data_IF_865496735737
#
_entry.id   IF_865496735737
#
_cell.length_a   1.000
_cell.length_b   1.000
_cell.length_c   1.000
_cell.angle_alpha   90.00
_cell.angle_beta   90.00
_cell.angle_gamma   90.00
#
_symmetry.space_group_name_H-M   'P 1'
#
loop_
_entity.id
_entity.type
_entity.pdbx_description
1 polymer ?
#
# COMPACT_ATOMS: atom_id res chain seq x y z
N UNK A 1 15.40 -2.61 4.72
CA UNK A 1 15.76 -3.57 3.85
C UNK A 1 16.06 -3.22 2.52
N UNK A 2 16.55 -3.57 1.95
CA UNK A 2 17.09 -2.71 0.10
C UNK A 2 16.48 -3.79 -0.33
N UNK A 3 16.02 -3.39 -1.79
CA UNK A 3 15.75 -4.92 -2.42
C UNK A 3 16.45 -5.85 -3.00
N UNK A 4 17.89 -5.59 -3.18
CA UNK A 4 18.81 -6.52 -3.65
C UNK A 4 19.12 -7.41 -2.55
N UNK A 5 19.25 -6.63 -1.15
CA UNK A 5 19.62 -8.13 -0.18
C UNK A 5 18.09 -8.70 -0.16
N UNK A 6 16.75 -8.72 0.07
CA UNK A 6 16.06 -9.31 0.09
C UNK A 6 15.71 -10.41 -0.96
N UNK A 7 16.20 -9.83 -2.73
CA UNK A 7 16.51 -10.89 -3.21
C UNK A 7 17.40 -11.67 -3.12
N UNK A 8 18.54 -11.40 -2.73
CA UNK A 8 19.85 -12.22 -2.44
C UNK A 8 19.31 -13.43 -1.14
N UNK A 9 18.52 -12.82 -0.15
CA UNK A 9 18.51 -13.71 1.09
C UNK A 9 17.07 -14.35 0.41
N UNK A 10 15.92 -14.28 -0.24
CA UNK A 10 15.64 -15.56 -1.11
C UNK A 10 16.22 -16.32 -1.90
N UNK A 11 17.24 -16.17 -3.20
CA UNK A 11 17.81 -16.89 -3.28
C UNK A 11 18.63 -17.90 -2.24
N UNK A 12 19.10 -17.77 -1.25
CA UNK A 12 20.11 -18.49 -0.24
C UNK A 12 19.23 -19.19 0.11
N UNK A 13 17.41 -19.00 0.53
CA UNK A 13 16.73 -19.50 0.95
C UNK A 13 16.31 -20.81 -0.17
N UNK A 14 16.26 -20.51 -1.51
CA UNK A 14 16.10 -21.12 -2.37
C UNK A 14 16.91 -22.24 -2.57
N UNK A 15 18.51 -22.20 -2.03
CA UNK A 15 19.13 -23.07 -1.99
C UNK A 15 19.55 -24.09 -0.83
N UNK A 16 18.67 -23.51 -0.07
CA UNK A 16 19.15 -24.92 1.34
C UNK A 16 18.37 -26.28 0.72
N UNK A 17 19.08 -27.28 1.23
CA UNK A 17 18.21 -28.49 1.01
C UNK A 17 17.87 -28.62 2.10
N UNK A 18 16.46 -29.31 2.28
CA UNK A 18 15.38 -29.97 3.09
C UNK A 18 14.34 -28.89 2.70
N UNK A 19 14.12 -28.97 3.74
CA UNK A 19 12.35 -28.05 4.07
C UNK A 19 12.73 -26.58 4.06
N UNK A 20 12.21 -25.78 3.08
CA UNK A 20 12.35 -24.55 2.85
C UNK A 20 11.31 -23.69 3.96
N UNK A 21 12.17 -22.64 4.41
CA UNK A 21 11.18 -22.30 5.52
C UNK A 21 10.39 -21.36 4.90
N UNK A 22 9.11 -20.83 5.44
CA UNK A 22 8.06 -19.67 4.55
C UNK A 22 8.71 -18.52 4.47
N UNK A 23 8.85 -17.51 4.04
CA UNK A 23 9.23 -16.51 3.59
C UNK A 23 8.33 -15.55 3.33
N UNK A 24 8.04 -14.28 4.28
CA UNK A 24 7.55 -12.93 4.79
C UNK A 24 8.80 -12.02 4.76
N UNK A 25 8.97 -10.89 3.32
CA UNK A 25 9.27 -10.01 3.01
C UNK A 25 8.69 -8.60 3.18
N UNK A 26 9.60 -8.24 4.21
CA UNK A 26 8.82 -6.52 3.85
C UNK A 26 9.55 -5.62 2.93
N UNK A 27 10.69 -5.80 2.26
CA UNK A 27 11.21 -5.09 1.31
C UNK A 27 9.81 -4.64 0.20
N UNK A 28 10.08 -3.57 -0.76
CA UNK A 28 9.44 -3.81 -1.87
C UNK A 28 9.67 -4.49 -3.43
N UNK A 29 10.55 -5.52 -2.83
CA UNK A 29 10.92 -6.14 -4.12
C UNK A 29 10.15 -7.10 -4.65
N UNK A 30 9.35 -7.76 -4.09
CA UNK A 30 8.29 -8.99 -3.85
C UNK A 30 6.79 -8.69 -4.39
N UNK A 31 6.49 -6.89 -3.99
CA UNK A 31 5.02 -7.09 -3.64
C UNK A 31 4.61 -7.06 -4.77
N UNK A 32 4.55 -7.07 -5.70
CA UNK A 32 4.49 -6.91 -7.61
C UNK A 32 4.60 -8.56 -8.32
N UNK A 33 4.98 -9.57 -7.49
CA UNK A 33 6.07 -10.44 -8.09
C UNK A 33 4.64 -11.69 -8.23
N UNK A 34 4.59 -12.16 -9.23
CA UNK A 34 3.25 -13.41 -9.02
C UNK A 34 3.62 -14.01 -8.74
N UNK A 35 4.45 -14.86 -8.38
CA UNK A 35 5.00 -16.22 -7.33
C UNK A 35 5.11 -15.45 -5.66
N UNK A 36 4.35 -14.34 -5.63
CA UNK A 36 4.49 -13.90 -4.05
C UNK A 36 3.16 -13.70 -3.87
N UNK A 37 2.60 -14.10 -2.22
CA UNK A 37 1.10 -13.37 -2.28
C UNK A 37 1.05 -12.37 -1.59
N UNK A 38 0.65 -11.13 -2.19
CA UNK A 38 0.60 -10.01 -1.47
C UNK A 38 -0.42 -10.27 0.15
N UNK A 39 0.52 -9.69 0.85
CA UNK A 39 -0.14 -9.52 2.41
C UNK A 39 -0.87 -8.56 3.03
N UNK A 40 -2.21 -8.07 2.57
CA UNK A 40 -3.34 -7.53 2.69
C UNK A 40 -4.28 -8.75 2.67
N UNK A 41 -5.22 -9.18 4.04
CA UNK A 41 -5.84 -10.27 4.46
C UNK A 41 -7.19 -10.15 3.77
N UNK A 42 -7.45 -8.44 4.08
CA UNK A 42 -8.52 -8.19 3.43
C UNK A 42 -8.48 -7.33 2.34
N UNK A 43 -8.15 -7.64 0.92
CA UNK A 43 -7.61 -7.51 0.01
C UNK A 43 -9.11 -8.01 -0.80
N UNK A 44 -9.09 -9.28 -1.24
CA UNK A 44 -10.20 -9.86 -1.35
C UNK A 44 -10.64 -11.01 -1.01
N UNK A 45 -11.94 -11.58 -0.84
CA UNK A 45 -12.43 -13.06 -0.84
C UNK A 45 -11.02 -13.93 -0.65
N UNK A 46 -11.15 -14.80 0.41
CA UNK A 46 -10.09 -16.01 0.43
C UNK A 46 -8.40 -15.05 0.37
N UNK A 47 -8.34 -14.23 0.14
CA UNK A 47 -6.89 -13.69 0.44
C UNK A 47 -5.72 -14.57 2.08
N UNK A 48 -7.10 -14.22 2.99
CA UNK A 48 -6.63 -14.50 4.20
C UNK A 48 -6.05 -16.27 4.57
N UNK A 49 -6.74 -16.89 3.45
CA UNK A 49 -6.36 -18.33 3.16
C UNK A 49 -4.84 -18.20 2.57
N UNK A 50 -5.23 -17.55 1.67
CA UNK A 50 -4.12 -17.68 0.24
C UNK A 50 -2.62 -17.09 0.86
N UNK A 51 -2.90 -16.36 1.97
CA UNK A 51 -1.51 -15.84 2.63
C UNK A 51 -1.36 -17.30 3.82
N UNK A 52 -2.24 -17.54 4.64
CA UNK A 52 -2.00 -18.65 5.71
C UNK A 52 -1.25 -20.13 5.04
N UNK A 53 -1.21 -20.11 3.68
CA UNK A 53 -0.64 -21.70 3.00
C UNK A 53 0.10 -20.90 2.17
N UNK A 54 0.69 -19.66 1.61
CA UNK A 54 1.39 -19.00 0.63
C UNK A 54 2.99 -19.63 1.57
N UNK A 55 3.65 -20.05 0.72
CA UNK A 55 5.56 -19.96 1.15
C UNK A 55 6.18 -18.89 1.07
N UNK A 56 5.45 -17.55 0.46
CA UNK A 56 6.17 -16.81 -0.14
C UNK A 56 5.04 -15.26 0.06
N UNK A 57 5.14 -14.12 1.20
CA UNK A 57 4.34 -13.44 1.48
C UNK A 57 5.19 -12.09 1.28
N UNK A 58 4.01 -11.32 0.43
CA UNK A 58 4.96 -10.09 0.60
C UNK A 58 4.37 -8.55 1.16
N UNK A 59 5.45 -8.09 2.40
CA UNK A 59 4.32 -7.59 3.46
C UNK A 59 4.30 -5.87 2.73
N UNK A 60 2.62 -5.43 2.74
CA UNK A 60 2.58 -4.24 1.83
C UNK A 60 3.33 -3.25 2.57
N UNK A 61 3.35 -2.54 1.98
CA UNK A 61 3.97 -0.99 2.34
C UNK A 61 2.81 0.14 3.05
N UNK A 62 3.36 0.63 3.69
CA UNK A 62 2.61 1.81 4.62
C UNK A 62 1.29 2.42 4.30
N UNK A 63 1.62 3.09 3.68
CA UNK A 63 0.93 4.11 2.70
C UNK A 63 -0.10 3.55 1.78
N UNK A 64 0.55 2.63 1.01
CA UNK A 64 0.29 1.11 -0.15
C UNK A 64 -1.62 0.82 1.14
N UNK A 65 -0.89 0.26 1.95
CA UNK A 65 -2.10 -0.42 2.59
C UNK A 65 -3.43 0.66 3.27
N UNK A 66 -3.34 1.67 3.44
CA UNK A 66 -4.28 2.87 3.63
C UNK A 66 -4.98 2.75 2.14
N UNK A 67 -4.29 3.21 1.03
CA UNK A 67 -4.90 3.48 -0.25
C UNK A 67 -5.85 1.93 -0.90
N UNK A 68 -5.06 1.20 -0.51
CA UNK A 68 -5.39 0.13 -1.42
C UNK A 68 -6.71 -0.33 -0.32
N UNK A 69 -6.89 -0.16 0.54
CA UNK A 69 -7.95 -0.28 1.76
C UNK A 69 -9.19 0.58 1.51
N UNK A 70 -9.09 1.92 0.82
CA UNK A 70 -10.17 2.76 0.61
C UNK A 70 -10.43 2.28 -1.14
N UNK A 71 -9.27 2.43 -1.85
CA UNK A 71 -9.58 2.14 -3.83
C UNK A 71 -10.56 0.67 -3.95
N UNK A 72 -9.57 0.16 -3.26
CA UNK A 72 -10.07 -1.82 -3.71
C UNK A 72 -11.75 -2.11 -3.65
N UNK A 73 -12.08 -1.84 -2.60
CA UNK A 73 -13.76 -2.17 -2.54
C UNK A 73 -14.71 -1.16 -3.89
N UNK A 74 -14.31 -0.25 -3.49
CA UNK A 74 -14.60 1.14 -4.68
C UNK A 74 -14.80 0.69 -6.19
N UNK A 75 -13.55 0.21 -6.48
CA UNK A 75 -13.09 -0.66 -7.79
C UNK A 75 -14.59 -1.74 -7.87
N UNK A 76 -13.90 -2.58 -7.60
CA UNK A 76 -14.44 -3.99 -7.10
C UNK A 76 -16.25 -3.85 -7.31
N UNK A 77 -16.79 -2.68 -6.63
CA UNK A 77 -18.36 -2.37 -6.69
C UNK A 77 -19.02 -1.75 -7.86
N UNK A 78 -17.44 -1.24 -8.84
CA UNK A 78 -17.99 -0.73 -9.82
C UNK A 78 -18.00 0.79 -9.85
N UNK A 79 -17.52 1.18 -8.39
CA UNK A 79 -18.33 2.91 -8.23
C UNK A 79 -17.11 4.07 -8.34
N UNK A 80 -16.32 3.44 -8.70
CA UNK A 80 -14.86 4.26 -9.52
C UNK A 80 -14.40 3.40 -10.42
N UNK A 81 -14.52 3.78 -11.81
CA UNK A 81 -13.68 3.24 -12.71
C UNK A 81 -12.06 2.97 -12.54
N UNK A 82 -11.36 1.92 -13.02
CA UNK A 82 -10.29 1.84 -12.87
C UNK A 82 -9.49 2.56 -13.53
N UNK A 83 -9.74 3.35 -14.27
CA UNK A 83 -9.15 4.72 -15.38
C UNK A 83 -9.17 5.87 -14.75
N UNK A 84 -10.16 6.01 -13.17
CA UNK A 84 -10.38 6.99 -13.17
C UNK A 84 -9.22 8.38 -12.47
N UNK A 85 -8.41 8.89 -12.59
CA UNK A 85 -7.27 10.12 -12.15
C UNK A 85 -7.68 10.48 -10.74
N UNK A 86 -7.06 9.91 -9.83
CA UNK A 86 -7.56 9.79 -8.32
C UNK A 86 -5.77 10.72 -7.99
N UNK A 87 -5.90 11.04 -6.77
CA UNK A 87 -4.86 12.32 -5.73
C UNK A 87 -5.19 11.44 -4.39
N UNK A 88 -3.97 11.41 -3.88
CA UNK A 88 -3.68 10.74 -2.85
C UNK A 88 -2.68 11.48 -1.95
N UNK A 89 -2.96 12.73 -1.33
CA UNK A 89 -2.31 13.79 -0.77
C UNK A 89 -2.63 12.79 1.35
N UNK A 90 -0.81 12.50 1.42
CA UNK A 90 -0.93 11.67 3.14
C UNK A 90 0.30 12.26 3.59
N UNK A 91 -0.06 11.96 5.08
CA UNK A 91 1.05 12.59 5.92
C UNK A 91 1.16 11.38 6.61
N UNK A 92 2.50 10.63 7.18
CA UNK A 92 2.76 9.85 8.01
C UNK A 92 3.67 10.89 9.07
N UNK A 93 3.94 10.32 10.55
CA UNK A 93 4.82 10.49 11.31
C UNK A 93 6.09 10.11 10.78
N UNK A 94 7.48 10.42 11.24
CA UNK A 94 8.42 10.53 11.04
C UNK A 94 9.16 8.87 11.23
N UNK A 95 8.62 8.12 12.25
CA UNK A 95 9.52 6.45 12.15
C UNK A 95 8.87 6.15 10.75
N UNK A 96 8.40 6.67 10.09
CA UNK A 96 7.66 5.74 8.65
C UNK A 96 8.71 5.60 7.88
N UNK A 97 9.69 6.67 7.85
CA UNK A 97 10.82 6.70 6.79
C UNK A 97 12.04 6.32 7.13
N UNK A 98 12.14 5.37 8.38
CA UNK A 98 12.77 4.49 8.99
C UNK A 98 14.49 5.57 9.87
N UNK A 99 15.45 4.72 10.14
CA UNK A 99 16.74 5.45 10.40
C UNK A 99 17.13 6.59 10.95
N UNK A 100 17.45 6.98 9.36
CA UNK A 100 17.87 8.48 8.68
C UNK A 100 16.36 9.58 9.42
N UNK A 101 15.75 9.30 9.22
CA UNK A 101 14.50 9.88 9.30
C UNK A 101 14.23 10.21 11.29
N UNK A 102 14.39 9.09 11.54
CA UNK A 102 14.02 9.24 12.84
C UNK A 102 15.36 9.82 13.62
N UNK A 103 16.51 9.55 13.51
CA UNK A 103 17.59 10.27 14.09
C UNK A 103 17.66 11.97 13.34
N UNK A 104 17.30 12.45 12.42
CA UNK A 104 17.44 13.77 11.50
C UNK A 104 16.08 14.52 12.40
N UNK A 105 14.83 13.97 12.76
CA UNK A 105 13.69 14.46 14.03
C UNK A 105 14.15 14.71 15.08
N UNK A 106 14.39 13.56 15.89
CA UNK A 106 15.04 13.09 17.15
C UNK A 106 16.37 14.29 17.23
N UNK A 107 16.89 14.61 16.86
CA UNK A 107 18.25 15.36 16.77
C UNK A 107 17.77 17.06 16.18
N UNK A 108 16.72 17.15 16.20
CA UNK A 108 16.17 18.62 15.88
C UNK A 108 16.57 19.17 14.44
N UNK A 109 17.06 18.47 13.70
CA UNK A 109 17.36 18.97 11.81
C UNK A 109 16.41 18.46 11.32
N UNK A 110 15.22 18.47 11.49
CA UNK A 110 14.42 18.02 10.57
C UNK A 110 13.33 18.99 10.34
N UNK A 111 12.65 19.68 10.02
CA UNK A 111 11.71 20.40 9.53
C UNK A 111 10.16 19.70 9.92
N UNK A 112 9.62 21.07 10.58
CA UNK A 112 8.11 20.51 11.44
C UNK A 112 7.23 20.15 10.19
N UNK A 113 7.38 20.05 8.99
CA UNK A 113 6.20 19.22 8.52
C UNK A 113 6.98 19.63 6.77
N UNK A 114 6.76 18.29 5.79
CA UNK A 114 7.73 18.29 4.37
C UNK A 114 6.91 17.49 3.61
N UNK A 115 7.01 18.23 2.02
CA UNK A 115 5.94 16.90 0.95
C UNK A 115 7.54 16.43 0.80
N UNK A 116 7.69 15.00 0.43
CA UNK A 116 8.38 14.86 -0.81
C UNK A 116 8.26 13.84 -1.48
N UNK A 117 9.21 12.92 -2.24
CA UNK A 117 8.82 12.13 -3.35
C UNK A 117 8.35 13.16 -4.70
N UNK A 118 8.28 14.12 -4.42
CA UNK A 118 8.29 15.46 -5.50
C UNK A 118 7.72 14.88 -7.06
N UNK A 119 8.85 14.19 -7.56
CA UNK A 119 8.89 13.63 -8.88
C UNK A 119 8.09 12.47 -9.25
N UNK A 120 6.64 12.02 -7.94
CA UNK A 120 5.89 11.48 -8.30
C UNK A 120 5.96 9.81 -8.87
N UNK A 121 7.25 9.03 -8.32
CA UNK A 121 7.60 7.89 -8.46
C UNK A 121 8.12 7.31 -7.59
N UNK A 122 7.15 7.22 -6.20
CA UNK A 122 6.92 6.97 -5.44
C UNK A 122 7.08 5.38 -5.37
N UNK A 123 7.66 4.56 -4.61
CA UNK A 123 8.18 3.13 -4.61
C UNK A 123 6.69 1.93 -4.03
N UNK A 124 5.97 3.03 -3.50
CA UNK A 124 4.29 2.45 -3.20
C UNK A 124 3.28 2.23 -4.36
N UNK A 125 4.03 3.07 -5.57
CA UNK A 125 3.03 3.29 -6.50
C UNK A 125 2.50 2.12 -7.58
N UNK A 126 3.17 0.99 -7.96
CA UNK A 126 3.27 -0.33 -8.58
C UNK A 126 2.24 -1.15 -7.49
N UNK A 127 2.73 -1.18 -6.28
CA UNK A 127 1.73 -1.82 -5.67
C UNK A 127 0.42 -1.96 -5.66
N UNK A 128 0.07 -0.42 -5.40
CA UNK A 128 -1.06 0.23 -5.30
C UNK A 128 -1.99 0.04 -6.58
N UNK A 129 -1.56 0.22 -7.74
CA UNK A 129 -1.71 -0.56 -8.99
C UNK A 129 -2.10 -1.47 -9.21
N UNK A 130 -1.16 -2.38 -8.40
CA UNK A 130 -1.65 -3.93 -8.80
C UNK A 130 -2.42 -4.54 -7.59
N UNK A 131 -2.39 -3.84 -6.80
CA UNK A 131 -3.35 -4.51 -5.59
C UNK A 131 -5.46 -3.48 -5.74
N UNK A 132 -5.40 -2.83 -6.66
CA UNK A 132 -6.35 -1.97 -7.03
C UNK A 132 -7.21 -2.12 -8.13
N UNK A 133 -5.80 -2.72 -8.64
CA UNK A 133 -6.42 -3.11 -10.65
C UNK A 133 -6.24 -1.27 -11.45
N UNK A 134 -5.90 -0.27 -10.51
CA UNK A 134 -5.78 0.92 -11.16
C UNK A 134 -5.62 1.08 -12.62
N UNK A 135 -5.78 1.50 -13.81
CA UNK A 135 -4.98 1.28 -14.63
C UNK A 135 -4.08 2.79 -15.38
N UNK A 136 -4.72 3.77 -14.67
CA UNK A 136 -4.07 5.03 -14.18
C UNK A 136 -3.12 5.65 -13.27
N UNK A 137 -1.88 5.66 -13.27
CA UNK A 137 -1.21 5.96 -12.29
C UNK A 137 -1.98 7.13 -11.05
N UNK A 138 -2.03 7.14 -10.05
CA UNK A 138 -2.55 8.00 -9.24
C UNK A 138 -1.57 9.25 -8.70
N UNK A 139 -1.19 10.02 -8.45
CA UNK A 139 -1.24 11.66 -8.15
C UNK A 139 -0.50 11.14 -6.93
N UNK A 140 0.70 10.48 -6.29
CA UNK A 140 0.56 10.48 -4.77
C UNK A 140 1.57 11.39 -4.02
N UNK A 141 1.02 12.31 -3.17
CA UNK A 141 2.35 13.54 -2.40
C UNK A 141 2.68 13.11 -1.01
N UNK A 142 3.11 12.15 -0.91
CA UNK A 142 3.25 12.18 0.76
C UNK A 142 4.10 12.98 1.51
N UNK A 143 3.73 13.16 2.36
CA UNK A 143 4.49 13.93 3.57
C UNK A 143 4.36 13.71 5.09
N UNK A 144 5.83 13.96 5.55
CA UNK A 144 6.01 13.51 6.73
C UNK A 144 6.04 14.94 7.77
N UNK A 145 5.47 14.43 9.12
CA UNK A 145 4.91 15.57 10.26
C UNK A 145 6.22 15.48 11.28
N UNK A 146 6.51 16.13 12.17
CA UNK A 146 7.07 15.92 13.63
C UNK A 146 6.24 15.47 14.55
N UNK A 147 5.54 14.34 14.23
CA UNK A 147 4.83 13.47 15.11
C UNK A 147 5.70 12.18 15.29
N UNK A 148 6.03 11.09 15.84
CA UNK A 148 6.60 10.31 16.23
C UNK A 148 5.63 9.04 15.15
N UNK A 149 4.38 8.58 15.16
CA UNK A 149 4.12 7.41 14.43
C UNK A 149 2.51 8.02 14.36
N UNK A 150 1.90 7.30 13.17
CA UNK A 150 0.60 7.71 12.54
C UNK A 150 0.55 8.06 11.39
N UNK A 151 -0.67 8.05 10.54
CA UNK A 151 -0.50 8.05 9.29
C UNK A 151 -2.31 8.69 8.79
N UNK A 152 -2.24 9.36 7.78
CA UNK A 152 -3.45 9.79 7.17
C UNK A 152 -3.29 9.54 6.05
N UNK A 153 -3.98 8.86 5.63
CA UNK A 153 -4.31 8.93 3.79
C UNK A 153 -5.55 9.02 3.53
N UNK A 154 -5.21 9.67 2.47
CA UNK A 154 -6.50 11.05 1.90
C UNK A 154 -6.73 10.47 0.24
N UNK A 155 -8.39 10.50 -0.21
CA UNK A 155 -8.56 10.45 -1.66
C UNK A 155 -9.56 11.37 -1.66
N UNK A 156 -9.50 12.66 -1.95
CA UNK A 156 -10.55 13.10 -2.66
C UNK A 156 -11.35 12.79 -3.68
N UNK A 157 -12.53 12.89 -3.60
CA UNK A 157 -13.25 12.44 -4.73
C UNK A 157 -14.19 13.35 -5.21
N UNK A 158 -14.16 13.72 -6.38
CA UNK A 158 -15.72 14.74 -7.10
C UNK A 158 -16.80 13.30 -7.45
N UNK A 159 -17.50 13.59 -6.55
CA UNK A 159 -18.62 12.18 -6.79
C UNK A 159 -19.50 13.04 -8.26
N UNK A 160 -19.40 14.26 -8.02
CA UNK A 160 -20.25 14.78 -9.44
C UNK A 160 -19.70 14.23 -10.93
N UNK A 161 -18.34 13.85 -10.32
CA UNK A 161 -17.48 13.48 -11.81
C UNK A 161 -16.86 11.52 -12.17
N UNK A 162 -17.72 10.88 -10.91
CA UNK A 162 -18.08 9.58 -11.20
C UNK A 162 -19.17 9.52 -12.10
N UNK A 163 -19.31 7.96 -12.74
CA UNK A 163 -20.40 7.73 -12.99
C UNK A 163 -21.70 7.40 -12.31
N UNK A 164 -22.73 7.25 -13.08
CA UNK A 164 -23.84 6.45 -12.24
C UNK A 164 -24.28 7.21 -11.21
N UNK A 165 -24.31 9.20 -10.99
CA UNK A 165 -24.82 9.56 -9.35
C UNK A 165 -24.29 9.00 -8.41
N UNK A 166 -23.39 8.52 -7.96
CA UNK A 166 -22.79 7.67 -6.77
C UNK A 166 -22.76 9.13 -5.81
N UNK A 167 -23.36 8.75 -4.36
CA UNK A 167 -23.64 9.31 -3.17
C UNK A 167 -22.42 8.94 -2.04
N UNK A 168 -21.79 9.94 -1.19
CA UNK A 168 -21.40 9.38 -0.15
C UNK A 168 -21.87 7.98 0.47
N UNK A 169 -23.22 7.90 0.72
CA UNK A 169 -23.66 6.43 1.52
C UNK A 169 -22.88 5.37 0.21
N UNK A 170 -23.42 5.67 -0.47
CA UNK A 170 -22.95 4.74 -1.93
C UNK A 170 -20.98 4.39 -1.51
N UNK A 171 -20.25 4.84 -1.11
CA UNK A 171 -19.15 4.17 -0.85
C UNK A 171 -18.95 3.94 0.42
N UNK A 172 -19.73 4.22 1.54
CA UNK A 172 -19.86 3.76 2.72
C UNK A 172 -20.24 2.02 2.62
N UNK A 173 -21.21 2.14 2.02
CA UNK A 173 -22.05 0.88 1.85
C UNK A 173 -20.73 -0.04 1.15
N UNK A 174 -20.35 0.16 0.16
CA UNK A 174 -19.25 -0.70 -0.34
C UNK A 174 -18.17 -1.30 0.37
N UNK A 175 -17.41 0.20 0.92
CA UNK A 175 -16.82 -0.99 2.09
C UNK A 175 -17.25 -1.43 3.25
N UNK A 176 -18.47 -1.21 4.00
CA UNK A 176 -19.09 -2.40 4.64
C UNK A 176 -18.99 -4.01 4.08
N UNK A 177 -19.72 -3.83 2.96
CA UNK A 177 -20.45 -4.77 2.33
C UNK A 177 -18.62 -5.23 2.21
N UNK A 178 -17.57 -5.28 2.17
CA UNK A 178 -16.20 -5.57 1.25
C UNK A 178 -15.71 -6.26 2.61
N UNK A 179 -15.42 -5.46 3.64
CA UNK A 179 -14.91 -6.11 5.05
C UNK A 179 -15.97 -6.44 5.64
N UNK A 180 -16.90 -6.92 5.55
CA UNK A 180 -17.70 -8.04 6.11
C UNK A 180 -18.14 -9.30 5.59
N UNK A 181 -16.98 -9.51 4.62
CA UNK A 181 -16.71 -10.65 3.40
C UNK A 181 -15.46 -10.96 3.88
N UNK A 182 -14.46 -9.99 4.20
CA UNK A 182 -13.01 -10.75 4.00
C UNK A 182 -12.06 -10.90 5.34
#
# INVERSE_FOLDING_TARGET
IYDDAARESVAMVNNLSGHAPRVLDASTAHRTQAEWVYGFAELCVGQAEAIARASRVANPGCYATGAIAMIRPLIDAGLIPANHPLSLPSVSGYSGGGRTMIEAYESGQAPLFEAYALGLAHKHLPEIMHATGLTTRPLFVPSVGNFRQGMLVQIPLHLSQLPGKVRAADLHDAWVAHYART
#
